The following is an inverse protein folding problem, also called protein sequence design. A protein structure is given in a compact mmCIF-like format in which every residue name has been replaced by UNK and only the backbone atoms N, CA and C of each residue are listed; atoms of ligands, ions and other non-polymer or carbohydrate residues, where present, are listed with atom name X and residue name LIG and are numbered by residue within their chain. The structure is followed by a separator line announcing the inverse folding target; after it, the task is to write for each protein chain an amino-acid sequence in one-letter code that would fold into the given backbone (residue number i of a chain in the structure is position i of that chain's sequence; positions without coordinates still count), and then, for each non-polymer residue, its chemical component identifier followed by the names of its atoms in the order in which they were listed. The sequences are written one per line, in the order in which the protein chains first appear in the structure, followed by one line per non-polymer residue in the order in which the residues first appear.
data_IF_604589642643
#
_entry.id   IF_604589642643
#
_cell.length_a   1.000
_cell.length_b   1.000
_cell.length_c   1.000
_cell.angle_alpha   90.00
_cell.angle_beta   90.00
_cell.angle_gamma   90.00
#
_symmetry.space_group_name_H-M   'P 1'
#
loop_
_entity.id
_entity.type
_entity.pdbx_description
1 polymer ?
#
# COMPACT_ATOMS: atom_id res chain seq x y z
N UNK A 1 -17.60 7.81 -3.29
CA UNK A 1 -18.61 9.02 -2.45
C UNK A 1 -20.56 8.73 -3.38
N UNK A 2 -20.33 8.70 -4.97
CA UNK A 2 -21.77 8.73 -5.40
C UNK A 2 -22.29 7.42 -5.16
N UNK A 3 -21.96 6.61 -5.04
CA UNK A 3 -22.58 4.96 -4.67
C UNK A 3 -23.74 5.55 -3.24
N UNK A 4 -22.56 6.00 -1.92
CA UNK A 4 -23.11 5.89 -0.70
C UNK A 4 -24.05 7.12 -0.90
N UNK A 5 -23.49 7.89 -1.13
CA UNK A 5 -24.88 9.40 -1.18
C UNK A 5 -26.25 9.03 -2.05
N UNK A 6 -25.86 8.19 -2.95
CA UNK A 6 -27.45 7.34 -3.74
C UNK A 6 -28.50 6.82 -2.44
N UNK A 7 -27.32 5.93 -1.81
CA UNK A 7 -27.72 5.00 -0.47
C UNK A 7 -28.63 5.82 0.52
N UNK A 8 -27.43 7.10 0.86
CA UNK A 8 -28.13 7.69 1.86
C UNK A 8 -29.56 8.47 1.33
N UNK A 9 -29.37 9.23 0.78
CA UNK A 9 -30.55 9.63 0.44
C UNK A 9 -31.68 8.57 0.14
N UNK A 10 -31.51 7.44 -0.79
CA UNK A 10 -32.90 6.45 -0.70
C UNK A 10 -33.73 6.18 0.50
N UNK A 11 -32.12 6.12 1.65
CA UNK A 11 -32.66 5.50 3.13
C UNK A 11 -33.06 6.66 4.19
N UNK A 12 -32.51 7.59 4.02
CA UNK A 12 -33.04 9.34 4.45
C UNK A 12 -31.83 9.04 5.47
N UNK A 13 -30.64 8.92 5.32
CA UNK A 13 -29.57 8.67 6.56
C UNK A 13 -28.16 9.56 5.95
N UNK A 14 -28.61 10.95 6.09
CA UNK A 14 -27.64 12.22 5.88
C UNK A 14 -26.55 11.84 6.68
N UNK A 15 -26.84 11.21 7.75
CA UNK A 15 -25.91 11.06 9.32
C UNK A 15 -24.66 10.24 8.04
N UNK A 16 -25.30 9.17 7.57
CA UNK A 16 -24.12 8.05 7.29
C UNK A 16 -23.20 8.63 6.48
N UNK A 17 -23.87 9.42 5.71
CA UNK A 17 -22.96 10.35 4.35
C UNK A 17 -22.06 10.81 4.87
N UNK A 18 -22.09 11.92 6.22
CA UNK A 18 -21.35 12.73 6.51
C UNK A 18 -20.33 11.63 7.37
N UNK A 19 -20.18 10.92 8.12
CA UNK A 19 -19.39 10.47 8.74
C UNK A 19 -18.89 9.25 8.25
N UNK A 20 -19.16 8.43 6.85
CA UNK A 20 -18.47 7.45 6.68
C UNK A 20 -18.02 7.63 4.98
N UNK A 21 -18.75 8.93 4.50
CA UNK A 21 -18.37 9.56 3.00
C UNK A 21 -17.01 10.92 3.54
N UNK A 22 -18.11 12.20 4.01
CA UNK A 22 -17.18 13.06 3.86
C UNK A 22 -15.98 12.90 5.17
N UNK A 23 -16.39 12.14 6.12
CA UNK A 23 -15.35 12.67 7.08
C UNK A 23 -14.00 11.93 7.17
N UNK A 24 -14.85 10.27 5.93
CA UNK A 24 -13.38 9.44 5.81
C UNK A 24 -12.34 10.70 4.12
N UNK A 25 -13.30 11.01 3.43
CA UNK A 25 -12.69 12.21 2.26
C UNK A 25 -11.92 12.70 2.34
N UNK A 26 -12.17 14.04 3.96
CA UNK A 26 -11.41 15.03 4.77
C UNK A 26 -10.29 13.87 5.26
N UNK A 27 -10.11 13.15 5.72
CA UNK A 27 -8.90 12.18 6.56
C UNK A 27 -7.75 11.85 5.64
N UNK A 28 -8.78 11.65 4.03
CA UNK A 28 -7.37 11.12 3.69
C UNK A 28 -6.92 12.37 2.76
N UNK A 29 -7.58 13.77 2.95
CA UNK A 29 -7.05 15.11 2.26
C UNK A 29 -6.24 15.07 3.06
N UNK A 30 -6.40 15.01 4.64
CA UNK A 30 -5.42 15.71 5.41
C UNK A 30 -4.20 15.32 5.11
N UNK A 31 -4.01 13.72 5.10
CA UNK A 31 -3.22 13.06 4.99
C UNK A 31 -2.16 13.27 3.82
N UNK A 32 -3.15 13.40 2.44
CA UNK A 32 -2.28 14.05 1.54
C UNK A 32 -2.19 15.00 1.16
N UNK A 33 -2.26 16.33 1.99
CA UNK A 33 -1.88 17.71 2.16
C UNK A 33 -0.60 17.58 3.51
N UNK A 34 -0.93 17.02 4.29
CA UNK A 34 0.62 16.82 5.00
C UNK A 34 1.97 16.24 4.20
N UNK A 35 1.65 15.50 3.59
CA UNK A 35 2.97 14.68 2.50
C UNK A 35 2.87 15.35 1.99
N UNK A 36 2.54 15.94 0.66
CA UNK A 36 2.38 17.07 -0.39
C UNK A 36 3.57 18.41 0.24
N UNK A 37 2.22 18.88 1.82
CA UNK A 37 3.50 20.23 1.92
C UNK A 37 5.06 19.11 2.68
N UNK A 38 5.36 18.35 3.32
CA UNK A 38 6.23 17.95 3.65
C UNK A 38 7.80 18.14 2.32
N UNK A 39 7.12 18.12 1.37
CA UNK A 39 8.34 18.25 -0.29
C UNK A 39 9.28 17.38 0.25
N UNK A 40 9.40 15.74 0.51
CA UNK A 40 10.56 15.33 0.52
C UNK A 40 10.09 14.44 -0.49
N UNK A 41 11.48 13.03 -0.98
CA UNK A 41 11.56 12.99 -1.82
C UNK A 41 10.90 11.68 -2.28
N UNK A 42 10.44 11.35 -3.63
CA UNK A 42 9.95 10.11 -3.15
C UNK A 42 10.46 9.08 -3.65
N UNK A 43 10.04 8.23 -2.71
CA UNK A 43 10.79 6.90 -2.60
C UNK A 43 10.31 5.54 -3.22
N UNK A 44 11.27 5.19 -3.86
CA UNK A 44 11.15 4.11 -4.98
C UNK A 44 10.26 2.99 -3.66
N UNK A 45 9.54 2.23 -4.48
CA UNK A 45 8.92 1.08 -3.91
C UNK A 45 8.52 -0.02 -4.87
N UNK A 46 8.49 -1.03 -4.04
CA UNK A 46 7.48 -2.25 -4.86
C UNK A 46 6.73 -2.80 -4.17
N UNK A 47 5.49 -3.02 -4.44
CA UNK A 47 4.21 -3.67 -3.88
C UNK A 47 4.09 -4.86 -4.23
N UNK A 48 3.88 -5.94 -4.05
CA UNK A 48 3.79 -7.40 -3.55
C UNK A 48 2.40 -7.75 -3.21
N UNK A 49 1.72 -8.55 -4.30
CA UNK A 49 0.69 -9.46 -3.84
C UNK A 49 1.69 -11.08 -3.32
N UNK A 50 0.97 -11.36 -2.05
CA UNK A 50 1.47 -13.00 -1.86
C UNK A 50 0.45 -14.00 -1.78
N UNK A 51 0.36 -14.78 -1.96
CA UNK A 51 -0.94 -15.98 -1.83
C UNK A 51 -0.23 -17.28 -2.07
N UNK A 52 -0.89 -18.26 -1.74
CA UNK A 52 0.05 -19.77 -1.23
C UNK A 52 0.50 -20.37 -2.28
N UNK A 53 0.41 -19.96 -3.68
CA UNK A 53 0.51 -20.52 -4.84
C UNK A 53 1.91 -19.56 -5.65
N UNK A 54 2.03 -18.73 -4.92
CA UNK A 54 2.88 -17.68 -5.96
C UNK A 54 3.02 -16.28 -5.18
N UNK A 55 3.43 -15.39 -5.90
CA UNK A 55 3.76 -14.09 -5.51
C UNK A 55 3.99 -12.90 -7.30
N UNK A 56 3.14 -11.70 -6.91
CA UNK A 56 3.03 -10.61 -8.33
C UNK A 56 3.30 -9.83 -7.80
N UNK A 57 3.64 -8.94 -8.79
CA UNK A 57 4.32 -7.34 -8.27
C UNK A 57 2.56 -6.79 -8.58
N UNK A 58 2.40 -5.54 -8.35
CA UNK A 58 1.02 -4.92 -8.66
C UNK A 58 1.28 -3.74 -8.84
N UNK A 59 1.36 -2.75 -9.57
CA UNK A 59 0.79 -1.39 -9.99
C UNK A 59 -0.25 -0.99 -9.64
N UNK A 60 -0.53 0.73 -10.03
CA UNK A 60 -1.69 1.78 -9.41
C UNK A 60 -2.81 1.25 -10.03
N UNK A 61 -3.03 0.05 -11.02
CA UNK A 61 -4.18 -0.53 -10.91
C UNK A 61 -4.94 -0.94 -10.27
N UNK A 62 -3.87 -1.32 -8.91
CA UNK A 62 -3.93 -2.09 -7.79
C UNK A 62 -4.79 -0.87 -6.46
N UNK A 63 -5.73 -0.96 -5.93
CA UNK A 63 -6.06 -0.37 -4.74
C UNK A 63 -5.05 0.19 -3.79
N UNK A 64 -4.35 -0.73 -3.09
CA UNK A 64 -2.69 -0.46 -2.62
C UNK A 64 -1.94 0.19 -3.52
N UNK A 65 -1.47 0.19 -4.56
CA UNK A 65 -0.79 0.85 -5.62
C UNK A 65 -1.08 2.09 -5.30
N UNK A 66 -2.18 2.33 -5.77
CA UNK A 66 -3.24 3.65 -5.96
C UNK A 66 -2.75 4.54 -4.77
N UNK A 67 -3.16 3.86 -3.57
CA UNK A 67 -2.44 4.59 -2.41
C UNK A 67 -0.90 5.06 -2.28
N UNK A 68 -0.17 4.47 -2.64
CA UNK A 68 1.03 4.68 -2.99
C UNK A 68 1.49 5.52 -3.71
N UNK A 69 0.84 5.80 -5.08
CA UNK A 69 1.01 6.56 -5.85
C UNK A 69 0.17 8.17 -5.76
N UNK A 70 -0.71 8.07 -5.22
CA UNK A 70 -1.51 9.59 -4.20
C UNK A 70 -0.56 10.07 -3.50
N UNK A 71 -0.06 9.06 -2.57
CA UNK A 71 1.40 9.88 -1.53
C UNK A 71 2.55 9.69 -2.40
N UNK A 72 2.77 9.95 -3.61
CA UNK A 72 3.80 10.45 -4.24
C UNK A 72 4.81 9.36 -4.22
N UNK A 73 4.60 7.93 -3.83
CA UNK A 73 6.05 6.94 -3.76
C UNK A 73 5.71 6.84 -5.88
N UNK A 74 6.77 5.92 -6.23
CA UNK A 74 7.57 5.73 -7.35
C UNK A 74 7.40 4.14 -7.33
N UNK A 75 6.26 3.21 -7.47
CA UNK A 75 6.31 2.20 -7.54
C UNK A 75 7.19 1.27 -9.44
N UNK A 76 7.71 0.66 -9.04
CA UNK A 76 8.88 0.60 -9.66
C UNK A 76 8.00 -0.71 -11.04
N UNK A 77 6.71 -1.80 -10.61
CA UNK A 77 5.92 -2.20 -11.14
C UNK A 77 5.12 -1.04 -12.33
N UNK A 78 5.27 0.31 -12.08
CA UNK A 78 4.08 1.36 -13.03
C UNK A 78 5.12 1.24 -14.51
N UNK A 79 6.66 1.00 -14.19
CA UNK A 79 7.71 1.28 -14.86
C UNK A 79 7.93 -0.04 -15.89
N UNK A 80 7.58 -0.77 -15.61
CA UNK A 80 8.32 -2.22 -15.87
C UNK A 80 7.31 -3.24 -15.74
N UNK A 81 6.45 -3.04 -16.90
CA UNK A 81 5.35 -4.09 -17.35
C UNK A 81 5.60 -5.11 -17.08
N UNK A 82 6.61 -5.78 -16.85
CA UNK A 82 7.69 -7.56 -17.55
C UNK A 82 7.19 -7.91 -15.74
N UNK A 83 7.75 -7.03 -14.66
CA UNK A 83 7.09 -7.12 -13.10
C UNK A 83 5.51 -7.32 -13.27
N UNK A 84 4.96 -6.98 -13.79
CA UNK A 84 3.89 -6.94 -13.73
C UNK A 84 3.49 -8.29 -14.23
N UNK A 85 3.90 -8.79 -15.07
CA UNK A 85 3.66 -10.60 -15.74
C UNK A 85 4.12 -11.58 -14.96
N UNK A 86 5.19 -10.94 -15.29
CA UNK A 86 6.89 -12.03 -14.00
C UNK A 86 7.77 -11.67 -13.56
N UNK A 87 7.77 -11.69 -12.03
CA UNK A 87 8.35 -11.18 -11.08
C UNK A 87 9.93 -11.58 -11.19
N UNK A 88 10.44 -11.13 -11.57
CA UNK A 88 11.84 -11.07 -12.05
C UNK A 88 12.97 -10.72 -11.00
N UNK A 89 13.69 -11.23 -10.38
CA UNK A 89 14.47 -11.15 -9.63
C UNK A 89 15.98 -10.12 -9.80
N UNK A 90 16.10 -10.26 -11.42
CA UNK A 90 16.92 -9.45 -11.93
C UNK A 90 16.44 -8.12 -11.88
N UNK A 91 15.17 -8.25 -12.13
CA UNK A 91 14.70 -6.52 -12.51
C UNK A 91 14.11 -5.85 -10.94
N UNK A 92 13.94 -6.61 -10.15
CA UNK A 92 13.95 -6.28 -8.52
C UNK A 92 15.13 -5.73 -8.09
N UNK A 93 16.49 -6.37 -8.73
CA UNK A 93 17.58 -5.80 -8.05
C UNK A 93 18.35 -4.84 -8.58
N UNK A 94 18.07 -4.52 -9.82
CA UNK A 94 18.34 -3.38 -10.94
C UNK A 94 17.55 -2.39 -10.80
N UNK A 95 16.15 -2.45 -9.94
CA UNK A 95 15.31 -1.05 -9.81
C UNK A 95 15.51 -0.92 -7.84
N UNK A 96 16.45 -1.90 -7.63
CA UNK A 96 16.36 -1.77 -6.33
C UNK A 96 15.53 -0.94 -5.48
N UNK A 97 14.68 -1.21 -4.98
CA UNK A 97 14.01 -0.35 -4.36
C UNK A 97 13.97 -0.16 -3.16
N UNK A 98 13.44 1.45 -2.07
CA UNK A 98 13.88 1.83 -1.01
C UNK A 98 12.59 0.90 -0.24
N UNK A 99 11.65 0.55 -0.69
CA UNK A 99 10.80 0.27 0.40
C UNK A 99 9.88 -1.07 -0.33
N UNK A 100 9.43 -2.16 0.35
CA UNK A 100 9.30 -3.41 -0.09
C UNK A 100 7.63 -3.49 0.86
N UNK A 101 6.07 -3.33 -0.26
CA UNK A 101 5.05 -4.03 0.79
C UNK A 101 4.45 -4.99 0.48
N UNK A 102 4.13 -6.21 1.15
CA UNK A 102 3.58 -7.24 0.70
C UNK A 102 2.04 -7.39 1.39
N UNK A 103 0.95 -7.60 0.54
CA UNK A 103 -0.37 -7.77 0.72
C UNK A 103 -0.45 -9.51 0.69
N UNK A 104 -1.02 -10.28 1.35
CA UNK A 104 -1.14 -11.45 1.59
C UNK A 104 -2.78 -11.72 1.04
N UNK A 105 -3.03 -12.66 -0.38
CA UNK A 105 -4.33 -13.11 -0.21
C UNK A 105 -4.60 -14.54 0.01
N UNK A 106 -5.57 -14.86 0.02
CA UNK A 106 -6.26 -16.11 0.18
C UNK A 106 -6.65 -16.20 2.04
N UNK A 107 -7.00 -17.36 2.15
CA UNK A 107 -7.28 -17.78 3.61
C UNK A 107 -6.74 -18.18 4.39
N UNK A 108 -4.94 -18.40 4.07
CA UNK A 108 -3.73 -18.64 5.16
C UNK A 108 -2.94 -17.70 4.19
N UNK A 109 -2.80 -16.64 5.64
CA UNK A 109 -1.39 -15.43 4.95
C UNK A 109 -0.15 -16.78 5.56
N UNK A 110 -0.32 -17.64 6.42
CA UNK A 110 0.80 -18.32 6.43
C UNK A 110 1.57 -18.72 5.31
N UNK A 111 0.32 -19.70 4.89
CA UNK A 111 0.63 -20.10 3.72
C UNK A 111 1.96 -19.27 2.58
N UNK A 112 0.79 -18.62 2.02
CA UNK A 112 1.89 -17.09 1.52
C UNK A 112 3.20 -16.35 1.65
N UNK A 113 3.20 -16.33 3.19
CA UNK A 113 4.49 -16.62 3.98
C UNK A 113 5.57 -17.57 3.34
N UNK A 114 4.96 -18.68 4.00
CA UNK A 114 6.06 -19.52 3.64
C UNK A 114 6.16 -19.34 2.26
N UNK A 115 5.26 -19.50 1.19
CA UNK A 115 6.15 -19.92 -0.56
C UNK A 115 6.85 -18.33 -0.75
N UNK A 116 6.94 -17.22 -0.03
CA UNK A 116 7.96 -15.43 -0.50
C UNK A 116 9.05 -16.12 0.21
N UNK A 117 8.93 -16.78 1.39
CA UNK A 117 10.13 -17.42 2.34
C UNK A 117 11.09 -18.39 1.32
N UNK A 118 10.48 -19.16 0.82
CA UNK A 118 10.48 -20.24 0.00
C UNK A 118 11.28 -20.07 -1.42
N UNK A 119 10.77 -19.37 -2.17
CA UNK A 119 10.84 -19.31 -3.09
C UNK A 119 11.17 -17.43 -4.02
N UNK A 120 11.52 -16.65 -3.04
CA UNK A 120 11.61 -15.34 -3.56
C UNK A 120 12.85 -14.51 -2.30
N UNK A 121 12.49 -15.07 -0.77
CA UNK A 121 13.37 -14.77 0.22
C UNK A 121 14.85 -15.54 0.29
N UNK A 122 14.68 -16.88 -0.43
CA UNK A 122 15.21 -17.99 -0.38
C UNK A 122 16.71 -17.45 -1.46
N UNK A 123 16.18 -16.46 -1.91
CA UNK A 123 17.68 -16.14 -3.39
C UNK A 123 18.46 -15.05 -2.86
N UNK A 124 19.84 -15.44 -2.95
CA UNK A 124 20.81 -14.56 -1.95
C UNK A 124 20.85 -13.25 -2.35
N UNK A 125 20.69 -12.61 -3.74
CA UNK A 125 20.32 -11.44 -3.84
C UNK A 125 19.03 -10.58 -3.07
N UNK A 126 18.09 -11.51 -2.87
CA UNK A 126 17.16 -10.93 -1.94
C UNK A 126 17.70 -9.80 -0.61
N UNK A 127 18.79 -10.34 0.31
CA UNK A 127 19.46 -9.98 1.52
C UNK A 127 20.31 -8.67 1.13
N UNK A 128 20.11 -8.53 -0.42
CA UNK A 128 21.23 -7.43 -0.71
C UNK A 128 20.32 -6.11 -1.35
N UNK A 129 18.66 -6.30 -1.34
CA UNK A 129 18.16 -5.34 -1.70
C UNK A 129 18.54 -4.14 -0.23
N UNK A 130 18.17 -2.53 -0.87
CA UNK A 130 18.49 -1.63 0.05
C UNK A 130 17.10 -1.66 1.27
N UNK A 131 15.66 -1.90 0.71
CA UNK A 131 14.53 -2.40 1.82
C UNK A 131 14.65 -3.48 2.45
N UNK A 132 15.77 -4.58 2.17
CA UNK A 132 16.25 -5.75 2.99
C UNK A 132 16.86 -5.42 4.07
N UNK A 133 17.93 -4.19 3.68
CA UNK A 133 19.09 -4.33 4.56
C UNK A 133 18.50 -3.47 5.73
N UNK A 134 17.85 -2.39 5.18
CA UNK A 134 17.06 -1.29 5.76
C UNK A 134 16.15 -1.84 6.95
N UNK A 135 15.21 -2.58 6.80
CA UNK A 135 14.41 -3.00 7.25
C UNK A 135 13.08 -2.45 6.91
N UNK A 136 12.73 -2.35 5.65
CA UNK A 136 11.57 -1.73 5.06
C UNK A 136 11.38 -3.00 4.18
N UNK A 137 11.12 -3.91 4.37
CA UNK A 137 9.89 -5.00 4.36
C UNK A 137 8.88 -4.72 5.26
N UNK A 138 7.81 -4.69 4.58
CA UNK A 138 6.59 -4.54 5.25
C UNK A 138 5.37 -5.12 4.95
N UNK A 139 4.67 -6.23 5.79
CA UNK A 139 3.52 -7.23 5.95
C UNK A 139 2.38 -5.91 6.17
N UNK A 140 1.82 -5.63 5.13
CA UNK A 140 0.37 -5.13 5.43
C UNK A 140 -0.81 -5.62 5.92
N UNK A 141 -1.85 -5.41 6.54
CA UNK A 141 -2.75 -5.72 7.10
C UNK A 141 -3.85 -6.27 5.96
N UNK A 142 -4.81 -7.24 5.80
CA UNK A 142 -5.14 -7.79 4.91
C UNK A 142 -6.81 -6.23 5.29
N UNK A 143 -7.00 -6.22 6.08
CA UNK A 143 -7.94 -5.23 6.59
C UNK A 143 -8.24 -3.83 5.83
N UNK A 144 -7.08 -3.66 6.31
CA UNK A 144 -6.72 -2.22 5.18
C UNK A 144 -6.72 -2.29 3.93
N UNK A 145 -5.35 -2.94 3.20
CA UNK A 145 -5.15 -3.07 2.10
C UNK A 145 -5.32 -4.59 1.45
N UNK A 146 -6.10 -5.21 1.43
CA UNK A 146 -6.68 -6.50 0.33
C UNK A 146 -8.31 -5.93 0.43
N UNK A 147 -8.77 -6.41 1.26
CA UNK A 147 -10.11 -6.13 1.70
C UNK A 147 -10.52 -4.28 1.37
N UNK A 148 -11.45 -4.30 1.02
CA UNK A 148 -12.09 -2.49 0.48
C UNK A 148 -12.35 -1.89 2.28
N UNK A 149 -11.51 -0.92 2.61
CA UNK A 149 -11.59 -0.90 4.23
C UNK A 149 -12.88 0.11 4.57
N UNK A 150 -13.53 0.77 3.55
CA UNK A 150 -14.93 1.40 3.60
C UNK A 150 -14.46 2.51 4.71
N UNK A 151 -15.28 2.68 5.52
CA UNK A 151 -14.91 3.93 7.18
C UNK A 151 -13.69 4.07 7.04
N UNK A 152 -12.69 3.17 6.58
CA UNK A 152 -11.46 3.04 7.37
C UNK A 152 -10.12 3.14 6.37
N UNK A 153 -10.77 4.02 5.11
CA UNK A 153 -9.80 4.41 4.27
C UNK A 153 -8.67 4.99 4.87
N UNK A 154 -8.96 6.40 5.27
CA UNK A 154 -7.84 7.69 6.35
C UNK A 154 -7.16 6.81 6.88
N UNK A 155 -7.29 5.52 7.41
CA UNK A 155 -6.61 4.74 8.35
C UNK A 155 -5.67 3.75 7.28
N UNK A 156 -5.61 3.39 6.21
CA UNK A 156 -5.38 2.97 5.24
C UNK A 156 -3.97 4.08 4.95
N UNK A 157 -4.34 5.31 4.28
CA UNK A 157 -3.47 6.23 3.71
C UNK A 157 -2.82 6.68 4.72
N UNK A 158 -3.08 6.74 6.54
CA UNK A 158 -2.15 7.35 7.32
C UNK A 158 -1.12 6.23 8.12
N UNK A 159 -1.49 4.65 7.28
CA UNK A 159 -0.90 4.09 7.54
C UNK A 159 0.69 3.82 6.54
N UNK A 160 0.50 3.91 5.51
CA UNK A 160 1.15 4.16 4.13
C UNK A 160 1.79 5.03 4.41
N UNK A 161 1.53 6.87 4.39
CA UNK A 161 2.36 7.73 4.38
C UNK A 161 3.18 7.57 5.84
N UNK A 162 3.38 6.85 6.68
CA UNK A 162 3.75 6.56 8.58
C UNK A 162 5.02 5.85 7.82
N UNK A 163 4.73 5.07 7.12
CA UNK A 163 5.98 4.09 6.53
C UNK A 163 6.82 4.50 5.34
N UNK A 164 6.12 5.36 4.55
CA UNK A 164 6.67 5.69 3.18
C UNK A 164 7.79 7.11 3.88
N UNK A 165 7.25 7.71 5.20
CA UNK A 165 7.94 9.06 5.68
C UNK A 165 8.13 9.13 7.24
N UNK A 166 8.45 8.36 7.06
CA UNK A 166 8.45 8.21 9.34
C UNK A 166 9.04 9.51 10.00
N UNK A 167 9.55 10.15 9.32
CA UNK A 167 9.64 11.73 9.43
C UNK A 167 8.58 12.19 9.83
N UNK A 168 7.18 11.77 9.45
CA UNK A 168 6.02 12.60 9.23
C UNK A 168 5.60 11.76 10.14
N UNK A 169 5.58 10.74 10.86
CA UNK A 169 5.02 9.80 12.17
C UNK A 169 4.01 10.79 13.18
N UNK A 170 4.58 11.77 13.71
CA UNK A 170 3.62 12.34 14.96
C UNK A 170 2.87 13.02 14.33
N UNK A 171 3.11 13.53 13.08
CA UNK A 171 2.40 14.58 12.97
C UNK A 171 1.13 13.67 12.39
N UNK A 172 1.26 12.57 11.31
CA UNK A 172 -0.28 11.19 11.21
C UNK A 172 -0.68 10.78 12.08
N UNK A 173 -0.17 10.66 13.10
CA UNK A 173 -0.63 10.19 14.34
C UNK A 173 -1.54 10.94 14.76
N UNK A 174 -1.03 12.67 15.03
CA UNK A 174 -2.11 13.21 15.28
C UNK A 174 -3.64 13.60 14.43
N UNK A 175 -3.50 12.79 13.36
CA UNK A 175 -4.05 12.89 12.44
C UNK A 175 -5.73 12.33 12.59
N UNK A 176 -5.47 10.55 14.06
CA UNK A 176 -5.79 10.19 13.70
C UNK A 176 -7.15 10.45 14.79
#
# INVERSE_FOLDING_TARGET
LAMLRTFCDMTGREDLYEQNGLAVQQQISDVLELVQNAKLPAPNVLLLRAYSSGCKAKGSDNMTGAMLKDLGAINIADADDSLLENLSMENIIADDPEDIFVVTMGASQQKALDWLAENLQANPAWSGLSAVQSGHYYLLDKALFHYKPNARWGESYRTLAALLYPRLADQLEALA
#
